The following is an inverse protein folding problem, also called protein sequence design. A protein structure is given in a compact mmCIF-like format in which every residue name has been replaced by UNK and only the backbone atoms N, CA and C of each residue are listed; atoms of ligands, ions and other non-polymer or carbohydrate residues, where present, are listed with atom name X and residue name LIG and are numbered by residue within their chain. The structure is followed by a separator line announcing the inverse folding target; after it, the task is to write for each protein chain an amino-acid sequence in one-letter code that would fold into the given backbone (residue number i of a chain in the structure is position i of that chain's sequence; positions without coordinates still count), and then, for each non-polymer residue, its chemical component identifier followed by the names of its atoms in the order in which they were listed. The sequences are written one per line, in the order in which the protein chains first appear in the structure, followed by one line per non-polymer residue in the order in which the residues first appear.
data_IF_909336166959
#
_entry.id   IF_909336166959
#
_cell.length_a   1.000
_cell.length_b   1.000
_cell.length_c   1.000
_cell.angle_alpha   90.00
_cell.angle_beta   90.00
_cell.angle_gamma   90.00
#
_symmetry.space_group_name_H-M   'P 1'
#
loop_
_entity.id
_entity.type
_entity.pdbx_description
1 polymer ?
#
# COMPACT_ATOMS: atom_id res chain seq x y z
N UNK A 1 0.39 -17.45 -2.77
CA UNK A 1 1.16 -16.05 -2.92
C UNK A 1 0.93 -15.25 -4.36
N UNK A 2 0.44 -13.46 -3.86
CA UNK A 2 0.07 -12.64 -4.76
C UNK A 2 0.68 -12.51 -6.13
N UNK A 3 0.52 -12.75 -7.09
CA UNK A 3 0.76 -12.48 -8.23
C UNK A 3 0.26 -11.54 -9.23
N UNK A 4 1.34 -10.49 -10.00
CA UNK A 4 0.53 -9.66 -10.80
C UNK A 4 -0.26 -10.11 -11.83
N UNK A 5 -1.97 -9.83 -11.86
CA UNK A 5 -2.74 -10.19 -12.91
C UNK A 5 -2.90 -8.89 -13.70
N UNK A 6 -2.93 -7.74 -13.55
CA UNK A 6 -2.24 -6.19 -14.48
C UNK A 6 -1.87 -5.47 -13.92
N UNK A 7 -1.30 -4.70 -14.98
CA UNK A 7 0.00 -3.85 -14.75
C UNK A 7 -0.32 -3.04 -15.83
N UNK A 8 -0.39 -1.57 -15.57
CA UNK A 8 0.20 -0.57 -16.82
C UNK A 8 -0.74 1.07 -16.49
N UNK A 9 -0.98 2.31 -17.64
CA UNK A 9 -1.55 3.33 -17.11
C UNK A 9 -3.05 2.93 -17.11
N UNK A 10 -3.77 3.06 -15.62
CA UNK A 10 -5.23 3.45 -15.56
C UNK A 10 -5.60 4.60 -15.64
N UNK A 11 -6.41 4.61 -16.90
CA UNK A 11 -7.33 5.50 -17.35
C UNK A 11 -8.40 6.36 -16.75
N UNK A 12 -9.01 6.05 -15.22
CA UNK A 12 -9.48 6.18 -14.12
C UNK A 12 -8.68 7.19 -13.62
N UNK A 13 -7.83 6.46 -12.87
CA UNK A 13 -7.17 7.25 -12.29
C UNK A 13 -6.04 7.79 -12.52
N UNK A 14 -5.65 8.01 -13.65
CA UNK A 14 -4.60 8.83 -14.74
C UNK A 14 -3.26 8.98 -14.19
N UNK A 15 -2.97 7.20 -13.65
CA UNK A 15 -1.17 7.21 -13.22
C UNK A 15 -1.11 5.54 -13.52
N UNK A 16 0.11 4.95 -13.50
CA UNK A 16 0.71 3.61 -13.41
C UNK A 16 -0.33 2.66 -12.16
N UNK A 17 -0.83 1.67 -12.51
CA UNK A 17 -0.92 1.01 -11.51
C UNK A 17 -1.09 -0.70 -11.57
N UNK A 18 -0.36 -1.79 -10.51
CA UNK A 18 -0.40 -3.12 -10.65
C UNK A 18 -1.32 -3.45 -9.38
N UNK A 19 -1.69 -4.62 -10.04
CA UNK A 19 -3.08 -5.43 -9.21
C UNK A 19 -2.54 -6.87 -9.50
N UNK A 20 -2.68 -7.57 -8.87
CA UNK A 20 -2.93 -8.95 -8.43
C UNK A 20 -4.48 -9.12 -8.09
N UNK A 21 -5.13 -10.23 -8.15
CA UNK A 21 -6.54 -10.75 -7.84
C UNK A 21 -6.97 -9.97 -6.42
N UNK A 22 -7.67 -9.03 -6.64
CA UNK A 22 -8.36 -8.08 -5.33
C UNK A 22 -7.70 -7.44 -4.82
N UNK A 23 -6.29 -7.29 -5.16
CA UNK A 23 -5.43 -6.39 -4.39
C UNK A 23 -4.20 -5.62 -5.15
N UNK A 24 -3.62 -4.35 -4.53
CA UNK A 24 -2.70 -3.56 -5.18
C UNK A 24 -1.72 -3.77 -4.71
N UNK A 25 -0.91 -3.75 -5.69
CA UNK A 25 0.80 -4.43 -5.18
C UNK A 25 1.79 -3.27 -4.87
N UNK A 26 2.86 -3.22 -4.13
CA UNK A 26 3.61 -2.24 -4.13
C UNK A 26 4.13 -2.00 -5.59
N UNK A 27 4.45 -0.68 -5.23
CA UNK A 27 5.12 0.08 -6.79
C UNK A 27 6.20 1.10 -5.65
N UNK A 28 7.34 1.48 -6.99
CA UNK A 28 7.91 2.48 -6.46
C UNK A 28 7.92 3.66 -6.20
N UNK A 29 6.83 3.93 -6.72
CA UNK A 29 6.22 5.29 -6.70
C UNK A 29 5.32 5.35 -5.19
N UNK A 30 4.92 4.06 -4.69
CA UNK A 30 4.00 4.00 -3.55
C UNK A 30 3.95 2.95 -2.85
N UNK A 31 4.85 2.75 -2.05
CA UNK A 31 5.39 1.65 -1.65
C UNK A 31 4.58 1.09 -0.27
N UNK A 32 4.26 -0.10 0.09
CA UNK A 32 3.72 -0.84 1.24
C UNK A 32 4.33 -0.62 2.25
N UNK A 33 5.50 -1.11 1.85
CA UNK A 33 6.85 -1.83 3.03
C UNK A 33 8.17 -2.02 2.10
N UNK A 34 9.08 -2.20 2.45
CA UNK A 34 10.10 -2.62 2.01
C UNK A 34 10.23 -3.61 0.91
N UNK A 35 9.41 -4.79 1.09
CA UNK A 35 9.70 -5.78 -0.07
C UNK A 35 8.79 -5.95 -1.12
N UNK A 36 9.76 -5.86 -2.17
CA UNK A 36 8.67 -6.17 -3.54
C UNK A 36 7.49 -7.16 -3.97
N UNK A 37 7.31 -8.24 -2.64
CA UNK A 37 6.38 -8.73 -2.63
C UNK A 37 4.99 -8.35 -1.61
N UNK A 38 5.10 -7.31 -0.72
CA UNK A 38 4.12 -6.42 -0.29
C UNK A 38 2.99 -5.87 -0.85
N UNK A 39 1.70 -6.09 -0.62
CA UNK A 39 0.81 -6.29 -1.28
C UNK A 39 -0.72 -5.75 -0.46
N UNK A 40 -1.68 -5.05 -1.08
CA UNK A 40 -2.74 -4.23 -0.04
C UNK A 40 -3.80 -3.62 -0.78
N UNK A 41 -3.97 -2.37 -0.39
CA UNK A 41 -5.14 -1.58 -0.87
C UNK A 41 -4.84 -0.07 0.06
N UNK A 42 -4.66 1.13 -0.82
CA UNK A 42 -5.12 2.48 0.12
C UNK A 42 -6.70 2.52 -0.28
N UNK A 43 -7.62 3.02 0.67
CA UNK A 43 -8.67 3.93 0.65
C UNK A 43 -8.36 5.33 0.55
N UNK A 44 -9.77 5.71 0.08
CA UNK A 44 -10.13 7.25 -0.22
C UNK A 44 -9.83 7.76 1.10
N UNK A 45 -9.34 9.34 1.20
CA UNK A 45 -9.14 9.89 2.07
C UNK A 45 -8.04 9.60 3.53
N UNK A 46 -7.07 8.22 2.73
CA UNK A 46 -5.87 7.72 3.53
C UNK A 46 -5.67 6.75 4.17
N UNK A 47 -6.89 5.64 4.30
CA UNK A 47 -6.80 4.39 4.65
C UNK A 47 -5.98 3.37 4.14
N UNK A 48 -5.34 2.20 4.59
CA UNK A 48 -4.65 1.66 4.54
C UNK A 48 -4.52 0.36 5.11
N UNK A 49 -4.72 -0.82 4.46
CA UNK A 49 -4.56 -2.44 4.54
C UNK A 49 -3.49 -2.65 3.79
N UNK A 50 -2.32 -3.79 4.42
CA UNK A 50 -1.52 -4.30 3.71
C UNK A 50 -0.96 -5.67 4.71
N UNK A 51 -0.36 -6.44 3.76
CA UNK A 51 0.91 -7.46 4.14
C UNK A 51 2.37 -7.45 3.74
N UNK A 52 3.32 -7.67 4.36
CA UNK A 52 4.43 -8.05 3.60
C UNK A 52 5.17 -8.87 4.24
N UNK A 53 5.27 -10.54 3.39
CA UNK A 53 5.42 -11.88 3.53
C UNK A 53 6.82 -11.94 4.00
N UNK A 54 7.33 -11.52 3.54
CA UNK A 54 8.89 -11.32 3.63
C UNK A 54 9.21 -10.42 5.41
N UNK A 55 8.99 -9.56 5.55
CA UNK A 55 8.79 -8.92 6.77
C UNK A 55 8.01 -9.87 7.58
N UNK A 56 6.89 -10.74 7.17
CA UNK A 56 5.81 -11.22 8.27
C UNK A 56 4.78 -10.28 9.12
N UNK A 57 5.14 -9.29 8.08
CA UNK A 57 4.04 -8.33 9.13
C UNK A 57 2.68 -7.98 8.06
N UNK A 58 2.09 -7.41 8.85
CA UNK A 58 0.69 -7.16 8.34
C UNK A 58 0.16 -5.86 9.26
N UNK A 59 -0.39 -4.78 8.48
CA UNK A 59 -0.80 -3.49 8.92
C UNK A 59 -2.06 -2.82 8.55
N UNK A 60 -2.82 -2.43 9.08
CA UNK A 60 -4.15 -1.86 8.99
C UNK A 60 -4.21 -0.31 10.08
N UNK A 61 -4.68 0.81 9.50
CA UNK A 61 -4.61 2.06 9.64
C UNK A 61 -6.04 2.59 8.99
N UNK A 62 -7.24 2.95 9.93
CA UNK A 62 -8.17 3.44 9.62
C UNK A 62 -8.69 4.92 10.29
N UNK A 63 -9.27 5.89 9.71
CA UNK A 63 -9.68 6.96 10.00
C UNK A 63 -11.21 8.10 9.78
N UNK A 64 -11.41 8.59 10.39
CA UNK A 64 -12.74 9.13 10.43
C UNK A 64 -12.38 10.14 9.61
N UNK A 65 -11.20 11.28 10.31
CA UNK A 65 -10.76 12.63 9.49
C UNK A 65 -10.08 12.48 7.79
N UNK A 66 -10.71 12.50 7.13
CA UNK A 66 -10.11 12.07 5.82
C UNK A 66 -9.24 12.92 5.35
N UNK A 67 -7.98 12.70 5.07
CA UNK A 67 -6.58 13.39 5.08
C UNK A 67 -6.64 13.35 3.04
N UNK A 68 -5.17 14.19 3.08
CA UNK A 68 -4.32 13.68 1.47
C UNK A 68 -4.62 12.74 1.05
N UNK A 69 -5.42 12.19 0.43
CA UNK A 69 -5.55 10.90 -0.60
C UNK A 69 -4.22 10.04 0.09
N UNK A 70 -3.10 9.40 -1.04
CA UNK A 70 -1.99 8.73 -0.48
C UNK A 70 -0.48 9.66 -0.30
N UNK A 71 -0.46 10.80 -0.08
CA UNK A 71 0.29 11.96 -0.08
C UNK A 71 0.19 11.94 1.94
N UNK A 72 -0.29 11.08 2.73
CA UNK A 72 -0.93 11.71 3.92
C UNK A 72 -0.15 11.11 4.68
N UNK A 73 0.52 12.38 5.34
CA UNK A 73 2.27 12.27 6.20
C UNK A 73 1.40 11.22 7.25
N UNK A 74 0.26 11.04 7.93
CA UNK A 74 0.12 9.82 8.79
C UNK A 74 0.35 8.78 8.21
N UNK A 75 -0.07 8.31 7.28
CA UNK A 75 0.30 7.08 6.40
C UNK A 75 1.49 6.66 6.20
N UNK A 76 2.40 7.67 5.78
CA UNK A 76 3.86 7.71 5.28
C UNK A 76 4.45 7.13 6.73
N UNK A 77 4.47 8.14 8.53
CA UNK A 77 5.02 7.98 9.73
C UNK A 77 4.68 6.79 9.83
N UNK A 78 3.28 5.97 9.90
CA UNK A 78 2.84 5.23 10.77
C UNK A 78 3.75 3.84 9.87
N UNK A 79 4.25 3.63 8.38
CA UNK A 79 4.81 2.37 7.68
C UNK A 79 6.00 2.59 8.03
N UNK A 80 6.77 3.92 8.43
CA UNK A 80 8.08 3.84 8.68
C UNK A 80 8.81 3.24 9.94
N UNK A 81 6.99 3.80 11.29
CA UNK A 81 7.53 3.00 12.24
C UNK A 81 7.22 1.39 12.54
N UNK A 82 6.24 1.33 11.42
CA UNK A 82 6.10 -0.44 11.37
C UNK A 82 7.76 -1.04 11.01
N UNK A 83 7.52 -0.60 9.75
CA UNK A 83 8.96 -1.20 9.07
C UNK A 83 10.32 -1.14 10.06
N UNK A 84 10.06 -0.52 11.31
CA UNK A 84 11.04 -0.23 12.02
C UNK A 84 10.79 -1.34 13.41
N UNK A 85 9.51 -1.93 13.26
CA UNK A 85 9.45 -2.64 14.88
C UNK A 85 9.35 -4.26 13.88
N UNK A 86 9.67 -4.69 12.70
CA UNK A 86 9.84 -5.71 12.50
C UNK A 86 10.94 -6.21 12.25
N UNK A 87 11.28 -7.60 12.89
CA UNK A 87 12.63 -8.03 12.87
C UNK A 87 12.89 -9.24 12.01
#
# INVERSE_FOLDING_TARGET
KIREASSGEDFVLRRPTRFGLGFQLTMPERPFGKSARSFGHFGAGGALGFADPEARLAFGYAMNAAGPRFRNPRVRGLLEAAAGAAH
#
